data_IF_823852436123
#
_entry.id   IF_823852436123
#
_cell.length_a   1.000
_cell.length_b   1.000
_cell.length_c   1.000
_cell.angle_alpha   90.00
_cell.angle_beta   90.00
_cell.angle_gamma   90.00
#
_symmetry.space_group_name_H-M   'P 1'
#
loop_
_entity.id
_entity.type
_entity.pdbx_description
1 polymer ?
#
# COMPACT_ATOMS: atom_id res chain seq x y z
N UNK A 1 5.52 26.97 16.34
CA UNK A 1 4.12 26.60 15.43
C UNK A 1 3.58 25.60 16.09
N UNK A 2 2.27 25.37 17.06
CA UNK A 2 1.52 24.42 17.48
C UNK A 2 1.87 23.49 16.56
N UNK A 3 1.49 22.16 17.00
CA UNK A 3 1.28 20.75 15.88
C UNK A 3 0.59 20.80 16.25
N UNK A 4 -0.37 21.17 14.53
CA UNK A 4 -1.67 20.93 14.66
C UNK A 4 -1.61 19.86 13.58
N UNK A 5 -1.17 18.33 14.06
CA UNK A 5 -1.46 16.94 13.03
C UNK A 5 -2.33 18.04 11.99
N UNK A 6 -1.39 17.60 11.03
CA UNK A 6 -2.10 17.58 8.91
C UNK A 6 -2.42 16.28 8.92
N UNK A 7 -3.91 15.86 9.34
CA UNK A 7 -4.47 14.88 9.09
C UNK A 7 -5.78 14.96 7.82
N UNK A 8 -5.49 13.59 7.20
CA UNK A 8 -6.89 13.74 6.38
C UNK A 8 -7.82 13.96 7.08
N UNK A 9 -8.92 14.07 6.14
CA UNK A 9 -10.85 14.02 7.48
C UNK A 9 -11.19 13.03 7.86
N UNK A 10 -10.44 11.63 7.27
CA UNK A 10 -10.39 10.01 8.52
C UNK A 10 -9.05 9.98 7.97
N UNK A 11 -8.07 9.76 9.28
CA UNK A 11 -6.93 9.39 9.60
C UNK A 11 -7.16 7.31 9.70
N UNK A 12 -5.67 7.11 9.51
CA UNK A 12 -5.84 5.54 9.85
C UNK A 12 -6.19 5.39 11.27
N UNK A 13 -6.61 4.44 11.74
CA UNK A 13 -6.93 4.05 13.00
C UNK A 13 -6.66 3.02 12.89
N UNK A 14 -5.98 2.07 13.11
CA UNK A 14 -5.03 0.69 12.91
C UNK A 14 -5.61 -0.04 14.42
N UNK A 15 -6.17 -1.21 14.02
CA UNK A 15 -6.45 -1.94 15.41
C UNK A 15 -6.11 -3.53 14.62
N UNK A 16 -5.00 -4.12 15.77
CA UNK A 16 -4.81 -5.70 15.20
C UNK A 16 -5.47 -6.87 15.23
N UNK A 17 -6.79 -6.27 16.22
CA UNK A 17 -7.91 -7.69 15.90
C UNK A 17 -8.59 -7.63 15.05
N UNK A 18 -9.16 -6.11 14.67
CA UNK A 18 -9.95 -5.87 13.29
C UNK A 18 -9.62 -6.16 12.37
N UNK A 19 -8.38 -5.87 11.90
CA UNK A 19 -7.34 -6.25 10.96
C UNK A 19 -7.64 -7.49 10.55
N UNK A 20 -7.41 -8.78 11.78
CA UNK A 20 -7.02 -9.77 11.42
C UNK A 20 -8.58 -10.55 11.23
N UNK A 21 -9.82 -9.66 11.98
CA UNK A 21 -10.99 -10.40 11.57
C UNK A 21 -11.08 -10.64 10.33
N UNK A 22 -11.18 -8.74 9.88
CA UNK A 22 -11.47 -8.25 8.24
C UNK A 22 -10.47 -9.14 7.18
N UNK A 23 -9.25 -9.70 7.22
CA UNK A 23 -8.69 -10.41 6.56
C UNK A 23 -9.10 -11.95 6.34
N UNK A 24 -9.13 -12.44 7.56
CA UNK A 24 -9.73 -13.95 8.02
C UNK A 24 -10.95 -14.01 7.75
N UNK A 25 -12.03 -13.05 7.49
CA UNK A 25 -13.93 -13.68 7.53
C UNK A 25 -14.31 -12.86 6.30
N UNK A 26 -13.30 -11.45 6.04
CA UNK A 26 -14.09 -11.36 4.73
C UNK A 26 -13.12 -11.02 3.38
N UNK A 27 -11.97 -10.70 3.75
CA UNK A 27 -10.87 -10.86 2.11
C UNK A 27 -10.52 -12.20 1.82
N UNK A 28 -10.16 -13.11 2.69
CA UNK A 28 -9.54 -14.14 2.16
C UNK A 28 -10.60 -15.34 2.09
N UNK A 29 -12.08 -15.58 2.47
CA UNK A 29 -12.55 -16.28 1.70
C UNK A 29 -12.88 -15.51 0.28
N UNK A 30 -13.44 -14.62 0.38
CA UNK A 30 -13.86 -13.77 -1.00
C UNK A 30 -12.87 -14.28 -1.73
N UNK A 31 -11.48 -14.63 -1.73
CA UNK A 31 -10.41 -14.94 -2.58
C UNK A 31 -10.83 -16.04 -2.97
N UNK A 32 -10.94 -17.01 -1.78
CA UNK A 32 -10.82 -18.54 -1.96
C UNK A 32 -12.09 -18.86 -3.09
N UNK A 33 -13.50 -17.82 -2.55
CA UNK A 33 -14.44 -18.11 -3.34
C UNK A 33 -14.63 -17.79 -4.89
N UNK A 34 -14.26 -16.38 -4.81
CA UNK A 34 -14.09 -15.69 -6.31
C UNK A 34 -12.99 -16.07 -7.50
N UNK A 35 -12.24 -16.57 -7.10
CA UNK A 35 -11.08 -16.66 -7.96
C UNK A 35 -10.55 -18.24 -7.94
N UNK A 36 -10.09 -19.05 -8.95
CA UNK A 36 -10.27 -20.61 -9.43
C UNK A 36 -8.66 -20.58 -8.93
N UNK A 37 -7.88 -19.70 -9.18
CA UNK A 37 -6.32 -19.64 -8.93
C UNK A 37 -5.75 -18.16 -9.17
N UNK A 38 -5.02 -17.72 -7.79
CA UNK A 38 -4.17 -16.38 -8.00
C UNK A 38 -2.70 -16.35 -7.78
N UNK A 39 -1.56 -15.57 -8.69
CA UNK A 39 -0.23 -16.22 -9.09
C UNK A 39 0.06 -15.06 -8.68
N UNK A 40 1.57 -15.04 -8.04
CA UNK A 40 1.94 -13.92 -7.66
C UNK A 40 3.74 -14.30 -7.97
N UNK A 41 3.93 -13.50 -9.05
CA UNK A 41 5.44 -13.15 -9.40
C UNK A 41 6.61 -12.36 -9.01
N UNK A 42 7.28 -12.83 -7.88
CA UNK A 42 8.07 -11.61 -7.88
C UNK A 42 9.65 -11.73 -8.60
N UNK A 43 9.95 -10.47 -9.06
CA UNK A 43 11.12 -10.02 -9.66
C UNK A 43 12.35 -10.02 -9.21
N UNK A 44 13.05 -10.40 -8.91
CA UNK A 44 13.90 -9.49 -7.97
C UNK A 44 13.95 -9.82 -6.46
N UNK A 45 14.92 -9.27 -5.72
CA UNK A 45 14.61 -9.13 -4.32
C UNK A 45 13.30 -8.85 -3.79
N UNK A 46 13.12 -9.33 -2.84
CA UNK A 46 11.81 -8.73 -1.47
C UNK A 46 12.21 -7.58 -1.09
N UNK A 47 11.78 -6.32 -0.94
CA UNK A 47 11.50 -5.43 0.27
C UNK A 47 11.78 -5.67 1.64
N UNK A 48 12.66 -5.42 2.42
CA UNK A 48 12.72 -5.41 4.19
C UNK A 48 12.41 -4.58 4.68
N UNK A 49 11.77 -4.86 6.28
CA UNK A 49 11.33 -3.83 6.74
C UNK A 49 12.66 -2.53 6.86
N UNK A 50 13.90 -3.06 7.57
CA UNK A 50 15.43 -2.39 7.72
C UNK A 50 15.73 -1.71 6.23
N UNK A 51 15.15 -2.19 5.18
CA UNK A 51 15.89 -1.28 3.84
C UNK A 51 14.97 0.03 4.12
N UNK A 52 13.73 0.49 4.70
CA UNK A 52 13.20 1.98 5.09
C UNK A 52 11.67 1.86 4.68
N UNK A 53 11.03 2.92 4.78
CA UNK A 53 9.84 3.10 4.02
C UNK A 53 9.41 2.48 2.39
N UNK A 54 8.50 1.97 2.44
CA UNK A 54 7.99 1.18 1.33
C UNK A 54 7.17 1.69 0.51
N UNK A 55 6.94 2.44 -0.57
CA UNK A 55 6.41 2.68 -1.65
C UNK A 55 5.71 1.53 -2.59
N UNK A 56 4.97 0.80 -2.24
CA UNK A 56 4.03 0.05 -3.38
C UNK A 56 3.09 1.12 -4.41
N UNK A 57 3.22 0.39 -5.19
CA UNK A 57 2.42 1.88 -6.46
C UNK A 57 2.05 0.48 -7.51
N UNK A 58 0.48 0.16 -7.93
CA UNK A 58 0.06 -0.47 -9.12
C UNK A 58 -0.94 0.18 -9.65
N UNK A 59 -1.51 -0.24 -11.11
CA UNK A 59 -2.42 -0.25 -11.90
C UNK A 59 -3.77 -0.51 -10.92
N UNK A 60 -5.17 0.14 -11.11
CA UNK A 60 -6.00 -0.10 -10.45
C UNK A 60 -7.12 -0.52 -12.17
N UNK A 61 -7.67 -1.62 -11.54
CA UNK A 61 -8.04 -2.51 -12.85
C UNK A 61 -9.41 -3.29 -12.78
N UNK A 62 -9.01 -3.64 -11.13
CA UNK A 62 -10.73 -3.60 -10.31
C UNK A 62 -10.93 -3.50 -8.82
N UNK A 63 -11.91 -3.93 -8.63
CA UNK A 63 -12.36 -3.21 -7.12
C UNK A 63 -11.80 -4.16 -6.45
N UNK A 64 -11.49 -5.57 -6.78
CA UNK A 64 -10.43 -6.40 -6.34
C UNK A 64 -9.05 -6.04 -5.78
N UNK A 65 -8.54 -5.08 -6.36
CA UNK A 65 -7.32 -5.00 -6.36
C UNK A 65 -6.94 -4.08 -5.11
N UNK A 66 -7.73 -3.48 -3.92
CA UNK A 66 -7.84 -3.21 -2.82
C UNK A 66 -7.24 -4.67 -1.72
N UNK A 67 -8.25 -5.83 -2.22
CA UNK A 67 -7.94 -7.00 -1.53
C UNK A 67 -6.76 -7.51 -1.95
N UNK A 68 -6.70 -7.59 -3.01
CA UNK A 68 -5.04 -7.74 -3.53
C UNK A 68 -3.88 -7.26 -2.72
N UNK A 69 -3.84 -5.63 -2.22
CA UNK A 69 -2.83 -5.20 -1.18
C UNK A 69 -2.89 -6.00 0.35
N UNK A 70 -4.31 -6.56 0.71
CA UNK A 70 -3.95 -7.27 1.82
C UNK A 70 -3.71 -8.66 1.72
N UNK A 71 -3.80 -9.33 0.24
CA UNK A 71 -3.04 -10.34 -0.30
C UNK A 71 -1.73 -10.36 0.11
N UNK A 72 -0.74 -9.54 -0.55
CA UNK A 72 0.22 -9.38 -0.71
C UNK A 72 0.99 -8.65 0.64
N UNK A 73 0.53 -7.99 1.64
CA UNK A 73 0.67 -7.77 2.85
C UNK A 73 0.55 -9.37 3.52
N UNK A 74 -0.41 -9.99 3.74
CA UNK A 74 -0.61 -11.50 4.66
C UNK A 74 0.37 -12.71 4.07
N UNK A 75 0.48 -12.86 2.65
CA UNK A 75 0.76 -13.79 1.85
C UNK A 75 2.67 -13.94 1.34
N UNK A 76 2.34 -12.47 1.23
CA UNK A 76 3.93 -12.50 0.73
C UNK A 76 4.82 -11.88 1.66
N UNK A 77 4.16 -10.62 1.97
CA UNK A 77 5.52 -9.80 3.38
C UNK A 77 5.12 -10.19 4.23
N UNK A 78 3.99 -11.34 4.52
CA UNK A 78 3.87 -11.89 6.14
C UNK A 78 3.83 -10.98 7.22
N UNK A 79 3.03 -9.44 6.96
CA UNK A 79 2.37 -8.95 7.48
C UNK A 79 3.68 -8.21 8.36
N UNK A 80 5.22 -7.81 7.60
CA UNK A 80 6.40 -7.78 8.37
C UNK A 80 6.17 -6.23 8.55
N UNK A 81 5.47 -5.29 7.59
CA UNK A 81 5.19 -4.25 7.31
C UNK A 81 3.82 -3.72 8.02
N UNK A 82 4.26 -2.69 8.20
CA UNK A 82 3.11 -1.75 9.25
C UNK A 82 2.43 -1.06 7.94
N UNK A 83 1.82 -1.01 7.63
CA UNK A 83 1.31 -1.16 5.76
C UNK A 83 -0.49 -0.06 6.10
N UNK A 84 -0.39 1.00 5.31
CA UNK A 84 -1.42 1.91 4.95
C UNK A 84 -1.39 2.13 3.36
N UNK A 85 -3.06 2.12 3.36
CA UNK A 85 -3.62 2.28 2.27
C UNK A 85 -4.19 4.09 1.71
N UNK A 86 -4.71 4.44 0.51
CA UNK A 86 -5.60 5.39 0.04
C UNK A 86 -6.57 4.82 -0.44
N UNK A 87 -7.60 5.48 0.34
CA UNK A 87 -9.41 5.17 -0.30
C UNK A 87 -10.21 6.56 -0.25
N UNK A 88 -10.49 6.45 -1.34
CA UNK A 88 -11.70 7.53 -1.63
C UNK A 88 -12.97 8.24 -0.09
N UNK A 89 -12.61 9.40 0.05
CA UNK A 89 -13.18 9.79 1.10
C UNK A 89 -14.52 9.35 1.87
N UNK A 90 -15.45 9.37 0.67
CA UNK A 90 -17.09 8.69 0.53
C UNK A 90 -16.95 7.21 0.78
N UNK A 91 -15.89 6.63 -0.01
CA UNK A 91 -15.98 5.19 -0.13
C UNK A 91 -15.84 4.43 1.38
N UNK A 92 -14.56 5.60 2.18
CA UNK A 92 -13.91 5.27 3.73
C UNK A 92 -15.40 5.19 4.33
N UNK A 93 -16.05 6.57 4.41
CA UNK A 93 -16.93 6.73 5.08
C UNK A 93 -17.98 5.69 5.29
N UNK A 94 -18.53 4.86 4.13
CA UNK A 94 -19.47 4.01 3.74
C UNK A 94 -18.51 2.61 4.35
N UNK A 95 -17.14 2.52 4.68
CA UNK A 95 -16.51 1.38 4.96
C UNK A 95 -15.21 1.47 5.83
N UNK A 96 -15.73 2.02 7.05
CA UNK A 96 -15.04 2.60 7.75
C UNK A 96 -14.04 1.40 8.62
N UNK A 97 -14.02 0.10 8.59
CA UNK A 97 -13.47 -0.54 8.88
C UNK A 97 -12.54 -0.72 8.37
N UNK A 98 -12.17 -0.44 7.25
CA UNK A 98 -10.75 -0.10 6.41
C UNK A 98 -10.08 0.97 7.34
N UNK A 99 -10.15 1.24 8.10
CA UNK A 99 -8.99 2.24 8.73
C UNK A 99 -8.16 1.46 9.97
N UNK A 100 -9.16 0.42 9.99
CA UNK A 100 -8.40 -0.76 10.91
C UNK A 100 -7.11 -1.11 10.55
N UNK A 101 -7.35 -1.74 9.08
CA UNK A 101 -5.99 -2.69 8.43
C UNK A 101 -5.04 -1.26 7.80
N UNK A 102 -5.41 0.30 8.30
CA UNK A 102 -4.31 0.79 7.96
C UNK A 102 -5.09 2.21 6.84
N UNK A 103 -6.25 2.06 6.31
CA UNK A 103 -6.80 2.52 5.23
C UNK A 103 -7.03 4.29 5.75
N UNK A 104 -6.70 5.32 4.89
CA UNK A 104 -6.67 6.79 5.35
C UNK A 104 -7.86 7.11 4.13
N UNK A 105 -8.64 8.56 4.45
CA UNK A 105 -8.81 8.92 3.30
C UNK A 105 -8.00 10.03 2.19
N UNK A 106 -8.66 10.01 0.97
CA UNK A 106 -7.87 11.06 0.14
C UNK A 106 -9.21 11.89 -0.37
N UNK A 107 -9.46 12.94 -0.62
CA UNK A 107 -10.59 13.99 -1.79
C UNK A 107 -9.49 14.04 -2.92
N UNK A 108 -10.04 13.56 -3.67
CA UNK A 108 -9.04 14.41 -5.32
C UNK A 108 -9.38 15.37 -6.01
N UNK A 109 -11.21 15.73 -5.61
CA UNK A 109 -11.62 16.87 -5.79
C UNK A 109 -11.49 18.40 -5.00
N UNK A 110 -10.50 17.96 -4.01
CA UNK A 110 -10.23 18.94 -3.22
C UNK A 110 -8.60 18.91 -2.87
N UNK A 111 -7.76 20.15 -4.18
CA UNK A 111 -6.89 20.03 -3.84
C UNK A 111 -6.08 20.22 -2.36
N UNK A 112 -7.10 21.21 -1.24
CA UNK A 112 -6.44 21.18 -0.22
C UNK A 112 -5.89 19.94 0.96
N UNK A 113 -7.04 19.42 0.47
CA UNK A 113 -7.44 17.63 1.33
C UNK A 113 -6.58 17.33 0.35
N UNK A 114 -6.85 16.88 -0.95
CA UNK A 114 -5.37 15.78 -1.01
C UNK A 114 -3.86 15.87 -0.74
N UNK A 115 -3.53 17.47 -0.32
CA UNK A 115 -2.35 17.59 -0.32
C UNK A 115 -2.17 17.53 1.38
N UNK A 116 -2.97 17.84 2.23
CA UNK A 116 -2.96 16.95 3.40
C UNK A 116 -2.99 15.52 3.67
N UNK A 117 -3.31 14.80 3.30
CA UNK A 117 -3.19 13.41 2.87
C UNK A 117 -1.93 12.96 2.41
N UNK A 118 -1.89 13.36 1.53
CA UNK A 118 -0.08 13.47 0.68
C UNK A 118 1.26 13.54 2.27
N UNK A 119 0.45 14.61 2.64
CA UNK A 119 1.28 15.04 3.56
C UNK A 119 1.82 14.23 4.90
N UNK A 120 0.05 13.85 5.54
CA UNK A 120 0.24 12.75 6.24
C UNK A 120 0.92 11.74 6.48
N UNK A 121 0.56 11.13 5.29
CA UNK A 121 1.35 9.74 4.83
C UNK A 121 3.03 9.44 4.83
N UNK A 122 3.63 11.08 4.34
CA UNK A 122 4.88 11.07 4.38
C UNK A 122 5.14 10.85 5.62
N UNK A 123 4.80 12.05 6.26
CA UNK A 123 5.25 11.97 7.89
C UNK A 123 5.38 10.31 8.84
N UNK A 124 3.74 10.01 8.21
CA UNK A 124 4.26 8.39 8.93
C UNK A 124 4.74 7.58 8.25
N UNK A 125 4.92 7.81 7.24
CA UNK A 125 6.45 7.17 6.58
C UNK A 125 8.13 7.18 6.83
N UNK A 126 7.98 8.66 7.52
CA UNK A 126 8.92 8.82 8.29
C UNK A 126 9.23 8.55 9.04
N UNK A 127 8.33 8.52 9.96
CA UNK A 127 8.16 8.18 11.89
C UNK A 127 9.01 6.45 12.37
N UNK A 128 9.40 6.04 10.94
CA UNK A 128 9.84 4.74 11.60
C UNK A 128 10.08 3.95 9.98
N UNK A 129 11.03 3.00 10.36
CA UNK A 129 11.62 1.98 8.84
C UNK A 129 10.46 1.02 9.17
N UNK A 130 10.12 0.11 8.26
CA UNK A 130 8.84 -0.74 7.90
C UNK A 130 7.67 -0.20 7.79
N UNK A 131 7.36 0.62 7.66
CA UNK A 131 5.96 1.47 7.11
C UNK A 131 5.94 1.55 5.98
N UNK A 132 5.13 0.48 5.04
CA UNK A 132 4.45 0.34 3.59
C UNK A 132 3.44 1.44 3.32
N UNK A 133 3.57 1.56 1.90
CA UNK A 133 2.04 2.60 1.52
C UNK A 133 1.96 1.84 0.06
N UNK A 134 0.21 1.58 0.49
CA UNK A 134 -0.34 0.48 -1.10
C UNK A 134 -0.91 2.18 -1.47
N UNK A 135 -0.88 2.33 -2.86
CA UNK A 135 -1.90 3.19 -3.78
C UNK A 135 -1.67 2.79 -5.00
N UNK A 136 -3.00 3.43 -5.71
CA UNK A 136 -3.25 3.35 -6.67
C UNK A 136 -3.23 4.74 -7.69
N UNK A 137 -1.68 4.80 -8.37
CA UNK A 137 -1.92 6.64 -9.08
C UNK A 137 -2.86 6.70 -10.01
N UNK A 138 -3.87 5.86 -10.65
CA UNK A 138 -4.53 6.40 -11.51
C UNK A 138 -5.86 6.64 -10.89
N UNK A 139 -5.91 6.57 -9.85
CA UNK A 139 -6.99 6.99 -8.35
C UNK A 139 -8.26 6.38 -9.07
N UNK A 140 -8.63 5.88 -10.32
CA UNK A 140 -10.01 4.84 -10.60
C UNK A 140 -9.75 3.52 -11.23
N UNK A 141 -10.63 2.99 -11.42
CA UNK A 141 -10.59 1.99 -11.94
C UNK A 141 -10.64 1.96 -13.69
N UNK A 142 -9.81 1.39 -14.12
CA UNK A 142 -9.59 1.45 -15.76
C UNK A 142 -9.56 -0.08 -16.36
N UNK A 143 -10.12 -0.51 -17.48
CA UNK A 143 -9.66 -1.81 -18.15
C UNK A 143 -8.31 -2.26 -18.45
N UNK A 144 -8.07 -3.14 -18.06
CA UNK A 144 -6.61 -3.98 -17.86
C UNK A 144 -5.58 -3.25 -19.66
N UNK A 145 -6.70 -3.22 -20.64
CA UNK A 145 -6.14 -3.01 -21.75
C UNK A 145 -5.82 -1.35 -22.31
N UNK A 146 -6.17 -0.71 -21.26
CA UNK A 146 -6.63 0.97 -21.25
C UNK A 146 -4.84 1.39 -21.70
N UNK A 147 -4.71 2.04 -22.83
CA UNK A 147 -3.72 2.79 -22.73
C UNK A 147 -3.68 3.62 -23.58
N UNK A 148 -3.32 5.56 -23.51
CA UNK A 148 -1.89 5.18 -22.38
C UNK A 148 -2.47 5.40 -21.05
N UNK A 149 -2.50 5.59 -19.73
CA UNK A 149 -2.86 5.04 -18.97
C UNK A 149 -2.45 6.82 -18.56
N UNK A 150 -3.56 7.60 -17.34
CA UNK A 150 -3.56 8.91 -16.75
C UNK A 150 -2.57 8.56 -15.59
N UNK A 151 -1.90 8.75 -15.05
CA UNK A 151 -1.35 9.11 -13.97
C UNK A 151 -1.47 10.20 -13.17
N UNK A 152 -2.15 9.80 -11.77
CA UNK A 152 -1.47 11.66 -10.62
C UNK A 152 -0.29 11.37 -10.10
N UNK A 153 0.52 12.51 -10.05
CA UNK A 153 1.62 12.34 -9.40
C UNK A 153 1.92 12.37 -7.97
N UNK A 154 0.68 11.80 -7.33
CA UNK A 154 0.99 11.67 -6.09
C UNK A 154 2.25 10.51 -5.48
N UNK A 155 2.39 9.36 -6.21
CA UNK A 155 3.83 8.50 -5.75
C UNK A 155 5.17 9.36 -5.64
N UNK A 156 4.94 10.37 -6.51
CA UNK A 156 6.51 11.13 -6.52
C UNK A 156 6.25 12.32 -6.46
N UNK A 157 5.50 12.89 -5.41
CA UNK A 157 5.24 13.55 -4.76
C UNK A 157 5.18 13.37 -2.87
N UNK A 158 5.26 12.40 -2.40
CA UNK A 158 5.68 11.32 -1.23
C UNK A 158 7.14 10.96 -1.40
N UNK A 159 7.45 10.51 -2.57
CA UNK A 159 8.89 10.03 -2.91
C UNK A 159 10.08 11.29 -2.46
N UNK A 160 9.62 12.59 -3.06
CA UNK A 160 10.02 13.52 -2.73
C UNK A 160 10.71 14.37 -1.37
N UNK A 161 9.22 13.98 -0.42
CA UNK A 161 8.83 14.81 0.74
C UNK A 161 9.83 13.74 1.92
N UNK A 162 9.89 12.06 1.07
CA UNK A 162 10.36 11.16 2.20
C UNK A 162 11.89 11.20 1.77
N UNK A 163 12.29 11.74 0.99
CA UNK A 163 13.87 11.19 0.38
C UNK A 163 13.83 10.77 -0.78
N UNK A 164 14.44 10.37 -1.63
CA UNK A 164 14.76 9.63 -2.87
C UNK A 164 15.79 8.34 -2.18
N UNK A 165 16.53 8.70 -1.36
CA UNK A 165 17.29 8.21 -0.63
C UNK A 165 17.14 7.12 0.91
N UNK A 166 15.54 7.24 1.04
CA UNK A 166 15.23 6.65 2.14
C UNK A 166 14.01 5.61 1.60
N UNK A 167 13.40 5.50 0.64
CA UNK A 167 12.36 5.01 -0.11
C UNK A 167 12.79 4.25 -1.15
N UNK A 168 11.92 2.43 -0.74
CA UNK A 168 12.08 1.33 -1.07
C UNK A 168 10.52 1.75 -2.06
N UNK A 169 10.89 2.08 -3.78
CA UNK A 169 9.81 1.81 -4.63
C UNK A 169 9.41 0.49 -5.40
N UNK A 170 8.63 -0.11 -5.18
CA UNK A 170 8.13 -1.30 -5.67
C UNK A 170 6.99 -1.18 -7.01
N UNK A 171 7.07 -1.59 -7.71
CA UNK A 171 6.01 -1.46 -8.80
C UNK A 171 5.37 -3.02 -8.40
N UNK A 172 4.24 -2.89 -8.78
CA UNK A 172 3.01 -4.20 -9.08
C UNK A 172 1.95 -3.68 -10.19
N UNK A 173 2.37 -4.42 -10.66
CA UNK A 173 1.04 -4.64 -11.89
C UNK A 173 0.01 -5.78 -11.35
N UNK A 174 -1.02 -5.38 -11.39
CA UNK A 174 -2.46 -6.59 -11.36
C UNK A 174 -2.69 -6.74 -12.99
N UNK A 175 -3.41 -7.86 -13.00
CA UNK A 175 -4.18 -8.29 -14.74
C UNK A 175 -5.02 -9.86 -13.87
N UNK A 176 -6.74 -9.37 -14.46
CA UNK A 176 -7.99 -10.33 -14.31
C UNK A 176 -8.00 -11.13 -15.24
N UNK A 177 -8.10 -12.08 -15.81
CA UNK A 177 -8.16 -12.72 -16.53
C UNK A 177 -9.70 -13.95 -16.44
N UNK A 178 -10.38 -13.54 -17.39
CA UNK A 178 -11.70 -14.38 -17.19
C UNK A 178 -11.23 -15.92 -17.77
N UNK A 179 -11.15 -16.94 -17.58
CA UNK A 179 -11.34 -18.37 -18.15
C UNK A 179 -13.06 -18.72 -18.15
N UNK A 180 -12.89 -19.49 -19.65
CA UNK A 180 -14.43 -20.34 -19.62
C UNK A 180 -15.08 -20.33 -18.39
N UNK A 181 -14.27 -21.21 -17.57
CA UNK A 181 -14.97 -21.44 -15.95
C UNK A 181 -15.48 -20.37 -15.34
N UNK A 182 -16.66 -20.60 -14.55
CA UNK A 182 -17.03 -19.79 -13.88
C UNK A 182 -16.21 -18.91 -12.34
N UNK A 183 -15.40 -19.33 -12.73
CA UNK A 183 -14.07 -18.08 -11.85
C UNK A 183 -13.06 -17.71 -12.36
N UNK A 184 -12.84 -16.10 -12.51
CA UNK A 184 -11.62 -15.51 -13.28
C UNK A 184 -10.30 -16.09 -12.58
N UNK A 185 -9.72 -16.62 -13.48
CA UNK A 185 -8.20 -16.91 -13.72
C UNK A 185 -6.80 -15.54 -13.42
N UNK A 186 -6.15 -15.69 -12.28
CA UNK A 186 -4.71 -14.83 -12.22
C UNK A 186 -5.02 -13.44 -12.06
N UNK A 187 -4.96 -13.04 -10.89
CA UNK A 187 -3.88 -11.99 -10.49
C UNK A 187 -2.70 -11.95 -10.93
N UNK A 188 -2.09 -11.12 -11.06
CA UNK A 188 -0.53 -11.38 -11.32
C UNK A 188 0.04 -10.35 -11.03
N UNK A 189 0.97 -10.31 -10.10
CA UNK A 189 1.51 -9.42 -9.11
C UNK A 189 2.97 -9.06 -9.55
N UNK A 190 3.40 -8.66 -10.16
CA UNK A 190 4.56 -8.23 -10.84
C UNK A 190 5.35 -7.16 -9.92
N UNK A 191 6.50 -7.46 -9.25
CA UNK A 191 7.37 -6.69 -8.45
C UNK A 191 8.48 -6.69 -8.75
N UNK A 192 9.29 -5.33 -9.02
CA UNK A 192 10.37 -4.64 -9.49
C UNK A 192 10.76 -3.71 -8.20
N UNK A 193 11.86 -3.43 -7.57
CA UNK A 193 12.48 -2.79 -6.82
C UNK A 193 13.00 -1.51 -7.44
N UNK A 194 12.39 -0.40 -8.09
CA UNK A 194 13.36 0.47 -8.71
C UNK A 194 14.46 1.53 -8.17
N UNK A 195 14.60 1.42 -6.53
CA UNK A 195 16.10 1.90 -6.65
C UNK A 195 16.27 1.34 -4.81
N UNK A 196 17.23 0.73 -4.37
CA UNK A 196 17.64 0.53 -2.96
C UNK A 196 17.98 1.70 -2.39
N UNK A 197 17.53 1.95 -1.01
CA UNK A 197 17.82 3.36 -0.01
C UNK A 197 19.31 2.83 -0.03
N UNK A 198 20.20 4.47 -0.18
CA UNK A 198 21.50 4.12 0.16
C UNK A 198 21.46 4.50 1.67
N UNK A 199 22.43 3.66 2.72
CA UNK A 199 22.52 3.74 4.09
C UNK A 199 22.41 5.34 4.68
N UNK A 200 21.75 5.97 4.81
CA UNK A 200 21.09 7.10 4.88
C UNK A 200 21.58 6.89 6.58
N UNK A 201 21.70 7.63 8.18
CA UNK A 201 21.61 8.00 9.75
C UNK A 201 20.62 7.31 10.20
N UNK A 202 19.49 8.11 9.41
CA UNK A 202 17.80 7.38 10.21
C UNK A 202 17.57 5.81 9.91
N UNK A 203 18.20 5.63 9.05
CA UNK A 203 17.92 4.02 8.18
C UNK A 203 18.80 3.15 8.75
N UNK A 204 19.50 2.80 10.00
CA UNK A 204 20.26 2.98 10.50
C UNK A 204 19.74 1.51 11.80
N UNK A 205 19.48 0.68 11.76
CA UNK A 205 18.70 -0.22 13.00
C UNK A 205 20.31 0.55 14.21
N UNK A 206 19.41 0.69 15.66
CA UNK A 206 19.55 0.91 16.61
C UNK A 206 21.09 -0.13 16.85
N UNK A 207 22.03 -0.04 17.57
CA UNK A 207 23.45 -0.83 17.92
C UNK A 207 22.69 -1.89 18.54
N UNK A 208 22.59 -2.98 18.53
CA UNK A 208 22.08 -4.21 19.13
C UNK A 208 22.92 -3.91 20.66
N UNK A 209 22.70 -3.73 21.79
CA UNK A 209 23.99 -3.56 23.15
C UNK A 209 24.06 -5.41 22.89
N UNK A 210 25.41 -5.25 22.49
CA UNK A 210 26.23 -6.83 22.93
C UNK A 210 25.99 -7.23 24.11
N UNK A 211 25.02 -7.79 24.99
CA UNK A 211 24.97 -8.65 26.19
C UNK A 211 26.08 -9.53 25.80
N UNK A 212 27.83 -9.00 26.41
CA UNK A 212 28.59 -9.70 26.52
C UNK A 212 28.72 -10.14 28.02
N UNK A 213 28.07 -11.17 28.28
CA UNK A 213 28.46 -11.96 30.14
C UNK A 213 28.40 -13.25 29.63
#
# INVERSE_FOLDING_TARGET
MPDTLVRPRIPAAKNLVGDLLIYYSIMRPAFVNHFYRVRVQIVGRLPQPYDGPLILYMNHSAWWDLYMTALLNYEVFRRRFDSYGMMEEEQLRRYRFFTWMGAFSIHRSDRAEATRSLVYISRVLQEQPGRALYMFPQGQIVPNDQRPLKLYTGVARIARQIGRWCCVRWRCATSFAATNDRRPLSALARGTALSQPTPHPMCRPSPQISSTA
#
